data_IF_751726170615
#
_entry.id   IF_751726170615
#
_cell.length_a   1.000
_cell.length_b   1.000
_cell.length_c   1.000
_cell.angle_alpha   90.00
_cell.angle_beta   90.00
_cell.angle_gamma   90.00
#
_symmetry.space_group_name_H-M   'P 1'
#
loop_
_entity.id
_entity.type
_entity.pdbx_description
1 polymer ?
2 non-polymer ?
3 non-polymer ?
4 water ?
#
# COMPACT_ATOMS: atom_id res chain seq x y z
N UNK A 1 0.73 0.58 7.83
CA UNK A 1 0.15 -0.24 8.88
C UNK A 1 1.23 -0.70 9.90
N UNK A 2 2.50 -0.52 9.57
CA UNK A 2 3.66 -0.92 10.34
C UNK A 2 4.92 -0.21 9.89
N UNK A 3 6.09 -0.59 10.44
CA UNK A 3 7.34 0.15 10.20
C UNK A 3 7.86 0.21 8.76
N UNK A 4 7.57 -0.81 7.98
CA UNK A 4 7.97 -0.81 6.56
C UNK A 4 7.16 0.19 5.78
N UNK A 5 5.86 0.21 6.02
CA UNK A 5 4.93 1.18 5.38
C UNK A 5 5.25 2.61 5.86
N UNK A 6 5.65 2.77 7.11
CA UNK A 6 5.98 4.09 7.67
C UNK A 6 7.20 4.71 6.95
N UNK A 7 8.26 3.94 6.78
CA UNK A 7 9.44 4.43 6.01
C UNK A 7 9.06 4.75 4.55
N UNK A 8 8.33 3.85 3.89
CA UNK A 8 7.92 4.04 2.48
C UNK A 8 7.10 5.35 2.35
N UNK A 9 6.14 5.57 3.27
CA UNK A 9 5.29 6.78 3.21
C UNK A 9 6.15 8.07 3.36
N UNK A 10 7.13 8.03 4.25
CA UNK A 10 8.00 9.18 4.51
C UNK A 10 8.74 9.50 3.21
N UNK A 11 9.14 8.50 2.43
CA UNK A 11 9.83 8.76 1.13
C UNK A 11 8.80 9.27 0.12
N UNK A 12 7.62 8.65 0.05
CA UNK A 12 6.68 9.05 -1.00
C UNK A 12 6.22 10.50 -0.77
N UNK A 13 5.97 10.90 0.47
CA UNK A 13 5.33 12.19 0.76
C UNK A 13 6.27 13.35 0.47
N UNK A 14 7.58 13.18 0.46
CA UNK A 14 8.51 14.31 0.24
C UNK A 14 9.38 14.12 -1.02
N UNK A 15 9.63 12.88 -1.47
CA UNK A 15 10.67 12.63 -2.48
C UNK A 15 10.11 12.04 -3.77
N UNK A 16 8.82 12.18 -4.04
CA UNK A 16 8.28 11.71 -5.35
C UNK A 16 7.53 12.84 -6.05
N UNK A 17 7.52 12.73 -7.37
CA UNK A 17 6.70 13.55 -8.28
C UNK A 17 6.09 12.60 -9.30
N UNK A 18 5.04 13.07 -9.96
CA UNK A 18 4.45 12.33 -11.08
C UNK A 18 5.09 12.87 -12.37
N UNK A 19 5.79 12.01 -13.07
CA UNK A 19 6.49 12.37 -14.32
C UNK A 19 5.68 11.83 -15.48
N UNK A 20 5.47 12.65 -16.52
CA UNK A 20 4.72 12.23 -17.73
C UNK A 20 5.63 12.49 -18.94
N UNK A 21 5.92 11.42 -19.70
CA UNK A 21 6.64 11.51 -20.99
C UNK A 21 5.64 11.07 -22.08
N UNK A 22 6.10 10.96 -23.32
CA UNK A 22 5.28 10.41 -24.46
C UNK A 22 5.01 8.92 -24.26
N UNK A 23 5.73 8.27 -23.34
CA UNK A 23 5.59 6.84 -23.00
C UNK A 23 4.70 6.61 -21.78
N UNK A 24 4.08 7.62 -21.18
CA UNK A 24 3.06 7.54 -20.13
C UNK A 24 3.50 8.21 -18.82
N UNK A 25 2.76 7.92 -17.76
CA UNK A 25 2.92 8.48 -16.39
C UNK A 25 3.74 7.51 -15.55
N UNK A 26 4.75 8.02 -14.86
CA UNK A 26 5.69 7.25 -14.02
C UNK A 26 5.78 7.88 -12.63
N UNK A 27 5.91 7.05 -11.62
CA UNK A 27 6.47 7.47 -10.31
C UNK A 27 7.91 7.89 -10.58
N UNK A 28 8.29 9.05 -10.07
CA UNK A 28 9.66 9.57 -10.22
C UNK A 28 10.19 9.90 -8.81
N UNK A 29 11.31 9.30 -8.45
CA UNK A 29 12.00 9.52 -7.15
C UNK A 29 13.03 10.68 -7.26
N UNK A 30 12.81 11.72 -6.47
CA UNK A 30 13.77 12.82 -6.32
C UNK A 30 14.81 12.39 -5.29
N UNK A 31 16.10 12.62 -5.58
CA UNK A 31 17.17 12.09 -4.71
C UNK A 31 17.86 13.21 -3.91
N UNK A 32 18.18 14.32 -4.57
CA UNK A 32 18.76 15.52 -3.93
C UNK A 32 18.70 16.68 -4.93
N UNK A 33 18.82 17.91 -4.44
CA UNK A 33 18.85 19.13 -5.29
C UNK A 33 17.72 18.98 -6.32
N UNK A 34 17.99 19.09 -7.63
CA UNK A 34 16.96 18.98 -8.69
C UNK A 34 17.15 17.65 -9.45
N UNK A 35 17.74 16.67 -8.77
CA UNK A 35 18.16 15.41 -9.40
C UNK A 35 17.17 14.32 -9.03
N UNK A 36 16.64 13.66 -10.06
CA UNK A 36 15.64 12.55 -9.91
C UNK A 36 16.03 11.37 -10.76
N UNK A 37 15.32 10.27 -10.58
CA UNK A 37 15.52 9.01 -11.38
C UNK A 37 14.17 8.54 -11.92
N UNK A 38 14.28 7.82 -13.03
CA UNK A 38 13.09 7.28 -13.76
C UNK A 38 13.62 6.10 -14.57
N UNK A 39 12.78 5.07 -14.85
CA UNK A 39 13.26 4.00 -15.75
C UNK A 39 13.63 4.53 -17.14
N UNK A 40 14.71 3.99 -17.70
CA UNK A 40 15.21 4.48 -18.98
C UNK A 40 14.12 4.33 -20.07
N UNK A 41 13.30 3.29 -19.99
CA UNK A 41 12.21 3.11 -21.01
C UNK A 41 11.15 4.23 -20.98
N UNK A 42 11.13 5.14 -20.01
CA UNK A 42 10.26 6.33 -20.09
C UNK A 42 10.66 7.24 -21.23
N UNK A 43 11.86 7.11 -21.79
CA UNK A 43 12.38 7.90 -22.93
C UNK A 43 12.31 9.42 -22.66
N UNK A 44 13.00 9.88 -21.62
CA UNK A 44 13.00 11.31 -21.25
C UNK A 44 13.53 12.15 -22.42
N UNK A 45 12.84 13.22 -22.79
CA UNK A 45 13.31 14.15 -23.82
C UNK A 45 13.77 15.48 -23.26
N UNK A 46 13.68 16.53 -24.04
CA UNK A 46 14.11 17.87 -23.62
C UNK A 46 13.11 18.53 -22.63
N UNK A 47 11.85 18.14 -22.75
CA UNK A 47 10.72 18.65 -21.93
C UNK A 47 10.01 17.42 -21.35
N UNK A 48 9.62 17.56 -20.07
CA UNK A 48 8.90 16.51 -19.31
C UNK A 48 7.80 17.23 -18.53
N UNK A 49 6.71 16.54 -18.23
CA UNK A 49 5.72 17.12 -17.31
C UNK A 49 5.98 16.54 -15.90
N UNK A 50 6.00 17.43 -14.93
CA UNK A 50 6.23 17.07 -13.52
C UNK A 50 5.01 17.59 -12.73
N UNK A 51 4.22 16.70 -12.18
CA UNK A 51 2.94 17.09 -11.52
C UNK A 51 2.12 17.98 -12.49
N UNK A 52 2.08 17.64 -13.76
CA UNK A 52 1.31 18.32 -14.83
C UNK A 52 1.81 19.73 -15.11
N UNK A 53 3.06 20.02 -14.80
CA UNK A 53 3.72 21.27 -15.19
C UNK A 53 4.85 21.03 -16.19
N UNK A 54 4.79 21.76 -17.27
CA UNK A 54 5.82 21.70 -18.33
C UNK A 54 7.18 22.08 -17.77
N UNK A 55 8.15 21.17 -17.83
CA UNK A 55 9.44 21.39 -17.19
C UNK A 55 10.62 21.13 -18.18
N UNK A 56 11.60 22.02 -18.27
CA UNK A 56 12.79 21.74 -19.06
C UNK A 56 13.69 20.74 -18.34
N UNK A 57 14.25 19.85 -19.12
CA UNK A 57 15.22 18.84 -18.65
C UNK A 57 16.60 19.43 -18.86
N UNK A 58 17.32 19.74 -17.79
CA UNK A 58 18.67 20.37 -17.85
C UNK A 58 19.72 19.34 -18.21
N UNK A 59 19.54 18.08 -17.85
CA UNK A 59 20.50 17.01 -18.16
C UNK A 59 19.80 15.67 -17.98
N UNK A 60 20.10 14.70 -18.80
CA UNK A 60 19.55 13.33 -18.62
C UNK A 60 20.63 12.33 -19.04
N UNK A 61 20.86 11.33 -18.22
CA UNK A 61 21.89 10.29 -18.46
C UNK A 61 21.36 8.85 -18.24
N UNK A 62 21.27 8.06 -19.26
CA UNK A 62 20.91 6.64 -19.15
C UNK A 62 22.13 5.85 -18.67
N UNK A 63 22.09 5.32 -17.46
CA UNK A 63 23.25 4.62 -16.85
C UNK A 63 23.48 3.25 -17.51
N UNK A 64 24.75 2.92 -17.66
CA UNK A 64 25.23 1.60 -18.09
C UNK A 64 26.40 1.19 -17.17
N UNK A 65 26.56 -0.07 -16.88
CA UNK A 65 27.72 -0.50 -16.08
C UNK A 65 29.00 -0.45 -16.94
N UNK A 66 30.13 -0.76 -16.31
CA UNK A 66 31.45 -0.59 -16.98
C UNK A 66 31.65 -1.66 -18.07
N UNK A 67 30.86 -2.74 -18.06
CA UNK A 67 30.72 -3.72 -19.20
C UNK A 67 29.86 -3.16 -20.36
N UNK A 68 29.37 -1.91 -20.30
CA UNK A 68 28.52 -1.24 -21.33
C UNK A 68 27.20 -2.06 -21.38
N UNK A 69 26.70 -2.54 -20.24
CA UNK A 69 25.35 -3.17 -20.16
C UNK A 69 24.34 -2.17 -19.55
N UNK A 70 23.14 -2.13 -20.10
CA UNK A 70 22.00 -1.34 -19.57
C UNK A 70 21.84 -1.60 -18.06
N UNK A 71 21.66 -0.52 -17.28
CA UNK A 71 21.14 -0.57 -15.88
C UNK A 71 19.65 -0.14 -15.76
N UNK A 72 19.05 0.44 -16.80
CA UNK A 72 17.61 0.81 -16.84
C UNK A 72 17.28 1.99 -15.91
N UNK A 73 18.27 2.70 -15.42
CA UNK A 73 18.12 3.93 -14.60
C UNK A 73 18.48 5.10 -15.51
N UNK A 74 17.63 6.12 -15.58
CA UNK A 74 18.02 7.42 -16.15
C UNK A 74 18.03 8.45 -15.02
N UNK A 75 19.14 9.17 -14.86
CA UNK A 75 19.25 10.30 -13.92
C UNK A 75 18.90 11.58 -14.66
N UNK A 76 17.95 12.33 -14.14
CA UNK A 76 17.40 13.54 -14.78
C UNK A 76 17.67 14.71 -13.84
N UNK A 77 18.12 15.83 -14.38
CA UNK A 77 18.20 17.11 -13.64
C UNK A 77 17.09 18.04 -14.19
N UNK A 78 16.20 18.44 -13.31
CA UNK A 78 14.96 19.18 -13.69
C UNK A 78 15.17 20.68 -13.50
N UNK A 79 14.67 21.48 -14.44
CA UNK A 79 14.65 22.94 -14.25
C UNK A 79 13.45 23.33 -13.36
N UNK A 80 13.58 23.04 -12.08
CA UNK A 80 12.49 23.23 -11.09
C UNK A 80 12.96 24.27 -10.07
N UNK A 81 12.03 24.98 -9.43
CA UNK A 81 12.36 26.11 -8.52
C UNK A 81 12.53 25.63 -7.09
N UNK A 82 12.56 24.33 -6.86
CA UNK A 82 12.57 23.80 -5.48
C UNK A 82 13.47 22.55 -5.46
N UNK A 83 14.26 22.40 -4.42
CA UNK A 83 15.10 21.20 -4.22
C UNK A 83 14.32 20.08 -3.51
N UNK A 84 14.68 18.84 -3.80
CA UNK A 84 14.21 17.67 -3.03
C UNK A 84 14.97 17.58 -1.71
N UNK A 85 14.35 17.07 -0.68
CA UNK A 85 15.10 16.60 0.50
C UNK A 85 16.22 15.64 0.05
N UNK A 86 17.42 15.82 0.59
CA UNK A 86 18.54 14.92 0.27
C UNK A 86 18.39 13.58 0.99
N UNK A 87 18.15 12.51 0.21
CA UNK A 87 17.96 11.13 0.74
C UNK A 87 19.12 10.23 0.30
N UNK A 88 20.25 10.79 -0.10
CA UNK A 88 21.36 9.91 -0.54
C UNK A 88 21.88 9.01 0.58
N UNK A 89 21.76 9.42 1.84
CA UNK A 89 22.23 8.61 2.97
C UNK A 89 21.36 7.39 3.21
N UNK A 90 20.21 7.27 2.53
CA UNK A 90 19.38 6.05 2.60
C UNK A 90 19.73 5.03 1.50
N UNK A 91 20.68 5.36 0.63
CA UNK A 91 20.98 4.47 -0.52
C UNK A 91 22.04 3.48 -0.09
N UNK A 92 21.91 2.21 -0.49
CA UNK A 92 22.97 1.24 -0.22
C UNK A 92 24.26 1.55 -1.01
N UNK A 93 25.38 1.13 -0.41
CA UNK A 93 26.70 1.25 -1.10
C UNK A 93 26.95 0.08 -2.04
N UNK A 94 26.43 -1.12 -1.71
CA UNK A 94 26.76 -2.37 -2.44
C UNK A 94 25.50 -3.09 -2.96
N UNK A 95 25.68 -3.94 -3.98
CA UNK A 95 24.65 -4.91 -4.40
C UNK A 95 24.35 -5.80 -3.18
N UNK A 96 23.09 -6.13 -2.95
CA UNK A 96 22.66 -6.98 -1.83
C UNK A 96 21.29 -7.58 -2.08
N UNK A 97 20.95 -8.55 -1.25
CA UNK A 97 19.61 -9.14 -1.05
C UNK A 97 18.99 -8.51 0.19
N UNK A 98 17.67 -8.56 0.32
CA UNK A 98 16.95 -7.81 1.39
C UNK A 98 15.72 -8.58 1.83
N UNK A 99 15.36 -8.38 3.08
CA UNK A 99 14.07 -8.92 3.58
C UNK A 99 13.01 -7.83 3.55
N UNK A 100 11.75 -8.24 3.48
CA UNK A 100 10.63 -7.37 3.89
C UNK A 100 10.85 -6.04 3.15
N UNK A 101 10.51 -5.99 1.88
CA UNK A 101 10.47 -4.72 1.12
C UNK A 101 9.02 -4.28 0.85
N UNK A 102 8.86 -2.98 0.62
CA UNK A 102 7.61 -2.35 0.14
C UNK A 102 7.91 -1.69 -1.21
N UNK A 103 7.01 -1.87 -2.15
CA UNK A 103 6.98 -1.16 -3.45
C UNK A 103 5.88 -0.09 -3.37
N UNK A 104 6.26 1.18 -3.54
CA UNK A 104 5.33 2.32 -3.40
C UNK A 104 5.19 3.02 -4.76
N UNK A 105 3.94 3.35 -5.11
CA UNK A 105 3.59 3.94 -6.40
C UNK A 105 2.69 5.15 -6.14
N UNK A 106 2.88 6.22 -6.90
CA UNK A 106 1.94 7.36 -6.89
C UNK A 106 1.77 7.92 -8.32
N UNK A 107 0.63 7.61 -8.95
CA UNK A 107 0.25 8.18 -10.26
C UNK A 107 -1.24 8.57 -10.18
N UNK A 108 -1.72 9.20 -11.25
CA UNK A 108 -3.18 9.46 -11.50
C UNK A 108 -4.01 8.20 -11.28
N UNK A 109 -3.56 7.10 -11.91
CA UNK A 109 -4.15 5.73 -11.97
C UNK A 109 -4.08 5.03 -10.58
N UNK A 110 -2.89 5.03 -9.96
CA UNK A 110 -2.59 4.38 -8.66
C UNK A 110 -2.04 5.39 -7.63
N UNK A 111 -2.87 6.28 -7.05
CA UNK A 111 -2.41 7.16 -6.00
C UNK A 111 -2.28 6.39 -4.67
N UNK A 112 -1.27 6.77 -3.89
CA UNK A 112 -1.12 6.32 -2.50
C UNK A 112 -1.13 4.80 -2.40
N UNK A 113 -0.44 4.13 -3.31
CA UNK A 113 -0.35 2.65 -3.41
C UNK A 113 0.95 2.11 -2.78
N UNK A 114 0.78 1.15 -1.86
CA UNK A 114 1.88 0.53 -1.10
C UNK A 114 1.71 -0.98 -1.17
N UNK A 115 2.71 -1.73 -1.66
CA UNK A 115 2.64 -3.19 -1.84
C UNK A 115 3.72 -3.84 -1.01
N UNK A 116 3.37 -4.75 -0.08
CA UNK A 116 4.35 -5.53 0.64
C UNK A 116 4.76 -6.71 -0.26
N UNK A 117 5.92 -6.57 -0.91
CA UNK A 117 6.44 -7.53 -1.93
C UNK A 117 7.26 -8.65 -1.26
N UNK A 118 7.75 -8.49 -0.05
CA UNK A 118 8.43 -9.50 0.75
C UNK A 118 9.92 -9.56 0.42
N UNK A 119 10.48 -10.75 0.34
CA UNK A 119 11.93 -10.93 0.15
C UNK A 119 12.37 -10.44 -1.23
N UNK A 120 13.56 -9.81 -1.26
CA UNK A 120 14.16 -9.26 -2.52
C UNK A 120 15.49 -9.97 -2.80
N UNK A 121 15.56 -10.64 -3.94
CA UNK A 121 16.77 -11.36 -4.41
C UNK A 121 17.64 -10.45 -5.29
N UNK A 122 18.95 -10.45 -5.07
CA UNK A 122 19.93 -9.93 -6.04
C UNK A 122 19.90 -10.89 -7.22
N UNK A 123 19.09 -10.61 -8.20
CA UNK A 123 18.84 -11.50 -9.34
C UNK A 123 20.02 -11.38 -10.32
N UNK A 124 20.51 -10.18 -10.56
CA UNK A 124 21.64 -9.92 -11.46
C UNK A 124 21.20 -9.67 -12.87
N UNK A 125 21.49 -10.59 -13.79
CA UNK A 125 21.17 -10.46 -15.22
C UNK A 125 19.67 -10.72 -15.48
N UNK A 126 19.07 -9.88 -16.29
CA UNK A 126 17.71 -10.07 -16.81
C UNK A 126 17.70 -9.55 -18.24
N UNK A 127 17.10 -10.35 -19.10
CA UNK A 127 16.67 -9.90 -20.44
C UNK A 127 15.35 -9.17 -20.30
N UNK A 128 15.39 -7.84 -20.22
CA UNK A 128 14.25 -6.98 -19.93
C UNK A 128 13.68 -6.38 -21.20
N UNK A 129 12.51 -6.85 -21.63
CA UNK A 129 11.93 -6.48 -22.95
C UNK A 129 12.91 -6.69 -24.11
N UNK A 130 13.70 -7.75 -24.10
CA UNK A 130 14.72 -7.94 -25.14
C UNK A 130 16.09 -7.24 -24.88
N UNK A 131 16.23 -6.44 -23.82
CA UNK A 131 17.49 -5.67 -23.54
C UNK A 131 18.23 -6.31 -22.39
N UNK A 132 19.48 -6.79 -22.61
CA UNK A 132 20.28 -7.34 -21.51
C UNK A 132 20.46 -6.25 -20.44
N UNK A 133 20.20 -6.61 -19.19
CA UNK A 133 20.17 -5.61 -18.09
C UNK A 133 20.87 -6.21 -16.89
N UNK A 134 21.67 -5.41 -16.17
CA UNK A 134 22.37 -5.89 -14.96
C UNK A 134 21.82 -5.23 -13.69
N UNK A 135 22.26 -5.73 -12.55
CA UNK A 135 21.92 -5.15 -11.22
C UNK A 135 20.39 -5.17 -10.98
N UNK A 136 19.72 -6.25 -11.38
CA UNK A 136 18.27 -6.43 -11.16
C UNK A 136 18.01 -7.07 -9.79
N UNK A 137 17.04 -6.51 -9.10
CA UNK A 137 16.40 -7.08 -7.88
C UNK A 137 15.09 -7.74 -8.29
N UNK A 138 14.76 -8.87 -7.65
CA UNK A 138 13.51 -9.61 -7.95
C UNK A 138 12.70 -9.84 -6.67
N UNK A 139 11.39 -9.73 -6.80
CA UNK A 139 10.44 -10.02 -5.69
C UNK A 139 9.28 -10.82 -6.30
N UNK A 140 8.70 -11.69 -5.46
CA UNK A 140 7.61 -12.60 -5.93
C UNK A 140 6.29 -11.91 -5.65
N UNK A 141 5.93 -10.94 -6.49
CA UNK A 141 4.63 -10.26 -6.44
C UNK A 141 4.21 -10.05 -7.88
N UNK A 142 2.92 -10.33 -8.22
CA UNK A 142 2.42 -10.06 -9.57
C UNK A 142 2.18 -8.57 -9.81
N UNK A 143 3.27 -7.83 -10.04
CA UNK A 143 3.20 -6.39 -10.38
C UNK A 143 2.63 -6.19 -11.80
N UNK A 144 2.08 -4.98 -12.05
CA UNK A 144 1.22 -4.63 -13.23
C UNK A 144 1.74 -3.36 -13.89
N UNK A 145 1.38 -3.18 -15.17
CA UNK A 145 1.48 -1.92 -15.93
C UNK A 145 0.94 -0.76 -15.08
N UNK A 146 1.75 0.31 -14.99
CA UNK A 146 1.41 1.47 -14.15
C UNK A 146 2.26 1.60 -12.87
N UNK A 147 2.97 0.54 -12.49
CA UNK A 147 3.88 0.50 -11.30
C UNK A 147 5.36 0.83 -11.67
N UNK A 148 5.69 1.05 -12.94
CA UNK A 148 7.09 1.37 -13.29
C UNK A 148 7.50 2.73 -12.69
N UNK A 149 8.70 2.74 -12.14
CA UNK A 149 9.24 3.87 -11.40
C UNK A 149 8.91 3.78 -9.89
N UNK A 150 8.06 2.86 -9.49
CA UNK A 150 7.72 2.67 -8.09
C UNK A 150 8.96 2.48 -7.27
N UNK A 151 8.93 2.97 -6.04
CA UNK A 151 10.15 3.00 -5.18
C UNK A 151 10.14 1.73 -4.33
N UNK A 152 11.25 1.03 -4.28
CA UNK A 152 11.40 -0.16 -3.45
C UNK A 152 12.24 0.23 -2.23
N UNK A 153 11.68 0.01 -1.03
CA UNK A 153 12.31 0.41 0.22
C UNK A 153 12.31 -0.79 1.18
N UNK A 154 13.27 -0.80 2.10
CA UNK A 154 13.20 -1.58 3.33
C UNK A 154 13.11 -0.55 4.44
N UNK A 155 12.95 -0.97 5.69
CA UNK A 155 13.01 -0.01 6.82
C UNK A 155 14.50 0.44 6.79
N UNK A 156 14.67 1.71 6.54
CA UNK A 156 15.89 2.48 6.59
C UNK A 156 16.56 2.64 5.24
N UNK A 157 16.20 1.90 4.16
CA UNK A 157 16.94 2.01 2.88
C UNK A 157 16.04 2.16 1.67
N UNK A 158 16.48 2.97 0.73
CA UNK A 158 15.86 3.12 -0.61
C UNK A 158 16.71 2.30 -1.59
N UNK A 159 16.21 1.19 -2.08
CA UNK A 159 17.08 0.16 -2.70
C UNK A 159 16.89 0.04 -4.20
N UNK A 160 15.79 0.53 -4.78
CA UNK A 160 15.59 0.33 -6.22
C UNK A 160 14.35 1.01 -6.74
N UNK A 161 14.19 0.98 -8.07
CA UNK A 161 12.97 1.47 -8.74
C UNK A 161 12.46 0.33 -9.63
N UNK A 162 11.14 0.18 -9.63
CA UNK A 162 10.48 -0.90 -10.38
C UNK A 162 10.61 -0.67 -11.88
N UNK A 163 11.05 -1.71 -12.62
CA UNK A 163 11.27 -1.55 -14.08
C UNK A 163 10.48 -2.57 -14.92
N UNK A 164 9.95 -3.63 -14.34
CA UNK A 164 9.16 -4.59 -15.16
C UNK A 164 8.68 -5.77 -14.34
N UNK A 165 8.08 -6.74 -15.06
CA UNK A 165 7.61 -7.99 -14.42
C UNK A 165 7.20 -9.04 -15.44
N UNK A 166 6.91 -10.24 -14.98
CA UNK A 166 6.56 -11.38 -15.89
C UNK A 166 5.18 -11.93 -15.53
N UNK A 167 4.39 -11.26 -14.70
CA UNK A 167 3.04 -11.72 -14.32
C UNK A 167 3.05 -12.36 -12.95
N UNK A 168 4.17 -12.95 -12.54
CA UNK A 168 4.39 -13.60 -11.23
C UNK A 168 5.38 -12.83 -10.35
N UNK A 169 6.46 -12.40 -10.98
CA UNK A 169 7.60 -11.71 -10.33
C UNK A 169 7.66 -10.26 -10.84
N UNK A 170 8.15 -9.38 -9.98
CA UNK A 170 8.53 -8.01 -10.34
C UNK A 170 10.03 -7.81 -10.27
N UNK A 171 10.52 -6.82 -11.00
CA UNK A 171 11.95 -6.54 -11.14
C UNK A 171 12.20 -5.05 -10.94
N UNK A 172 13.27 -4.77 -10.19
CA UNK A 172 13.70 -3.40 -9.91
C UNK A 172 15.16 -3.23 -10.34
N UNK A 173 15.51 -2.04 -10.78
CA UNK A 173 16.91 -1.60 -10.97
C UNK A 173 17.43 -1.11 -9.61
N UNK A 174 18.60 -1.56 -9.20
CA UNK A 174 19.26 -1.16 -7.94
C UNK A 174 19.56 0.33 -7.98
N UNK A 175 19.34 0.98 -6.85
CA UNK A 175 19.94 2.32 -6.61
C UNK A 175 21.17 2.11 -5.71
N UNK A 176 22.28 2.71 -6.13
CA UNK A 176 23.54 2.67 -5.33
C UNK A 176 23.98 4.10 -5.05
N UNK A 177 24.59 4.27 -3.90
CA UNK A 177 25.08 5.58 -3.41
C UNK A 177 26.02 6.25 -4.45
N UNK A 178 26.88 5.42 -5.05
CA UNK A 178 27.91 5.88 -6.00
C UNK A 178 27.30 6.48 -7.26
N UNK A 179 26.01 6.27 -7.58
CA UNK A 179 25.39 6.88 -8.78
C UNK A 179 25.20 8.42 -8.59
N UNK A 180 25.19 8.89 -7.32
CA UNK A 180 24.71 10.27 -7.02
C UNK A 180 25.74 11.09 -6.23
N UNK A 181 27.02 10.71 -6.31
CA UNK A 181 28.15 11.57 -5.81
C UNK A 181 28.35 12.74 -6.83
N UNK B 2 -9.47 -0.15 -12.98
CA UNK B 2 -9.65 1.25 -12.50
C UNK B 2 -10.81 1.34 -11.52
N UNK B 3 -11.89 0.56 -11.75
CA UNK B 3 -13.02 0.50 -10.83
C UNK B 3 -12.67 -0.04 -9.43
N UNK B 4 -11.67 -0.92 -9.31
CA UNK B 4 -11.20 -1.49 -8.02
C UNK B 4 -10.55 -0.46 -7.09
N UNK B 5 -9.57 0.31 -7.59
CA UNK B 5 -9.03 1.50 -6.87
C UNK B 5 -10.10 2.56 -6.68
N UNK B 6 -10.92 2.86 -7.69
CA UNK B 6 -12.06 3.79 -7.53
C UNK B 6 -12.91 3.31 -6.35
N UNK B 7 -13.31 2.05 -6.37
CA UNK B 7 -14.21 1.50 -5.32
C UNK B 7 -13.55 1.63 -3.93
N UNK B 8 -12.27 1.25 -3.81
CA UNK B 8 -11.55 1.39 -2.52
C UNK B 8 -11.57 2.85 -2.07
N UNK B 9 -11.32 3.78 -3.00
CA UNK B 9 -11.31 5.23 -2.65
C UNK B 9 -12.71 5.71 -2.22
N UNK B 10 -13.76 5.22 -2.88
CA UNK B 10 -15.16 5.58 -2.55
C UNK B 10 -15.50 5.17 -1.12
N UNK B 11 -15.08 3.95 -0.76
CA UNK B 11 -15.33 3.42 0.60
C UNK B 11 -14.46 4.18 1.62
N UNK B 12 -13.21 4.49 1.26
CA UNK B 12 -12.33 5.30 2.15
C UNK B 12 -13.03 6.64 2.47
N UNK B 13 -13.41 7.39 1.43
CA UNK B 13 -13.88 8.79 1.61
C UNK B 13 -15.19 8.82 2.43
N UNK B 14 -16.17 8.02 2.09
CA UNK B 14 -17.53 8.19 2.64
C UNK B 14 -17.75 7.25 3.84
N UNK B 15 -16.94 6.21 4.02
CA UNK B 15 -17.25 5.15 5.01
C UNK B 15 -16.11 4.87 6.01
N UNK B 16 -14.98 5.49 5.90
CA UNK B 16 -13.85 5.13 6.80
C UNK B 16 -13.54 6.32 7.72
N UNK B 17 -13.36 6.06 9.02
CA UNK B 17 -13.04 7.09 10.01
C UNK B 17 -11.92 6.58 10.90
N UNK B 18 -11.27 7.52 11.61
CA UNK B 18 -10.21 7.15 12.55
C UNK B 18 -10.89 6.91 13.90
N UNK B 19 -10.78 5.71 14.44
CA UNK B 19 -11.31 5.44 15.79
C UNK B 19 -10.15 5.32 16.78
N UNK B 20 -10.24 6.00 17.92
CA UNK B 20 -9.22 5.89 18.98
C UNK B 20 -9.85 5.39 20.26
N UNK B 21 -9.33 4.25 20.71
CA UNK B 21 -9.75 3.63 21.99
C UNK B 21 -8.58 3.80 22.96
N UNK B 22 -8.71 3.20 24.13
CA UNK B 22 -7.62 3.17 25.13
C UNK B 22 -6.40 2.52 24.49
N UNK B 23 -6.55 1.62 23.51
CA UNK B 23 -5.40 0.92 22.88
C UNK B 23 -4.70 1.69 21.76
N UNK B 24 -5.28 2.77 21.30
CA UNK B 24 -4.74 3.55 20.20
C UNK B 24 -5.70 3.63 19.03
N UNK B 25 -5.13 3.91 17.86
CA UNK B 25 -5.93 4.22 16.66
C UNK B 25 -6.14 2.99 15.80
N UNK B 26 -7.37 2.93 15.25
CA UNK B 26 -7.82 1.84 14.37
C UNK B 26 -8.57 2.43 13.18
N UNK B 27 -8.39 1.82 12.01
CA UNK B 27 -9.25 2.13 10.87
C UNK B 27 -10.68 1.63 11.21
N UNK B 28 -11.72 2.47 11.17
CA UNK B 28 -13.09 2.00 11.47
C UNK B 28 -13.96 2.17 10.22
N UNK B 29 -14.75 1.15 9.90
CA UNK B 29 -15.69 1.15 8.79
C UNK B 29 -17.11 1.49 9.30
N UNK B 30 -17.67 2.61 8.81
CA UNK B 30 -19.09 2.88 9.01
C UNK B 30 -19.95 2.15 7.97
N UNK B 31 -21.03 1.51 8.41
CA UNK B 31 -21.83 0.64 7.54
C UNK B 31 -23.15 1.31 7.11
N UNK B 32 -23.90 1.84 8.07
CA UNK B 32 -25.16 2.53 7.75
C UNK B 32 -25.54 3.30 9.02
N UNK B 33 -26.45 4.28 8.92
CA UNK B 33 -26.89 5.07 10.09
C UNK B 33 -25.65 5.45 10.93
N UNK B 34 -25.68 5.14 12.23
CA UNK B 34 -24.52 5.40 13.15
C UNK B 34 -23.86 4.08 13.59
N UNK B 35 -23.93 3.08 12.72
CA UNK B 35 -23.46 1.71 12.99
C UNK B 35 -22.13 1.51 12.26
N UNK B 36 -21.11 1.11 12.99
CA UNK B 36 -19.75 0.92 12.47
C UNK B 36 -19.18 -0.42 13.01
N UNK B 37 -18.07 -0.79 12.44
CA UNK B 37 -17.31 -2.01 12.88
C UNK B 37 -15.85 -1.68 13.13
N UNK B 38 -15.27 -2.46 14.03
CA UNK B 38 -13.86 -2.32 14.44
C UNK B 38 -13.41 -3.70 14.93
N UNK B 39 -12.13 -4.08 14.85
CA UNK B 39 -11.70 -5.35 15.44
C UNK B 39 -11.98 -5.41 16.94
N UNK B 40 -12.38 -6.61 17.40
CA UNK B 40 -12.71 -6.77 18.83
C UNK B 40 -11.51 -6.44 19.72
N UNK B 41 -10.29 -6.70 19.24
CA UNK B 41 -9.08 -6.42 20.04
C UNK B 41 -8.87 -4.93 20.28
N UNK B 42 -9.61 -4.04 19.63
CA UNK B 42 -9.52 -2.60 19.93
C UNK B 42 -10.03 -2.26 21.34
N UNK B 43 -10.77 -3.14 21.99
CA UNK B 43 -11.22 -2.92 23.39
C UNK B 43 -12.08 -1.66 23.50
N UNK B 44 -13.16 -1.61 22.73
CA UNK B 44 -14.09 -0.46 22.75
C UNK B 44 -14.72 -0.29 24.15
N UNK B 45 -14.73 0.94 24.63
CA UNK B 45 -15.32 1.30 25.94
C UNK B 45 -16.62 2.04 25.77
N UNK B 46 -16.90 2.89 26.74
CA UNK B 46 -18.12 3.71 26.78
C UNK B 46 -18.01 4.95 25.89
N UNK B 47 -16.79 5.43 25.79
CA UNK B 47 -16.41 6.63 24.99
C UNK B 47 -15.33 6.20 23.98
N UNK B 48 -15.38 6.78 22.80
CA UNK B 48 -14.37 6.54 21.75
C UNK B 48 -14.11 7.89 21.08
N UNK B 49 -12.96 8.09 20.45
CA UNK B 49 -12.73 9.29 19.61
C UNK B 49 -12.93 8.88 18.15
N UNK B 50 -13.72 9.67 17.43
CA UNK B 50 -13.98 9.46 15.98
C UNK B 50 -13.41 10.70 15.29
N UNK B 51 -12.38 10.53 14.49
CA UNK B 51 -11.73 11.72 13.85
C UNK B 51 -11.44 12.79 14.92
N UNK B 52 -10.90 12.36 16.05
CA UNK B 52 -10.47 13.18 17.21
C UNK B 52 -11.65 13.82 17.94
N UNK B 53 -12.89 13.43 17.73
CA UNK B 53 -14.08 13.99 18.42
C UNK B 53 -14.50 12.97 19.46
N UNK B 54 -14.54 13.38 20.72
CA UNK B 54 -15.06 12.55 21.83
C UNK B 54 -16.50 12.13 21.57
N UNK B 55 -16.80 10.81 21.53
CA UNK B 55 -18.10 10.25 21.06
C UNK B 55 -18.59 9.14 22.02
N UNK B 56 -19.82 9.23 22.50
CA UNK B 56 -20.42 8.16 23.31
C UNK B 56 -20.71 6.96 22.39
N UNK B 57 -20.31 5.80 22.87
CA UNK B 57 -20.66 4.50 22.26
C UNK B 57 -21.97 4.06 22.94
N UNK B 58 -23.07 4.10 22.23
CA UNK B 58 -24.38 3.75 22.84
C UNK B 58 -24.53 2.22 23.01
N UNK B 59 -23.93 1.43 22.11
CA UNK B 59 -24.01 -0.04 22.17
C UNK B 59 -22.76 -0.59 21.47
N UNK B 60 -22.27 -1.70 21.99
CA UNK B 60 -21.11 -2.45 21.43
C UNK B 60 -21.45 -3.96 21.54
N UNK B 61 -21.23 -4.70 20.46
CA UNK B 61 -21.44 -6.17 20.40
C UNK B 61 -20.18 -6.84 19.85
N UNK B 62 -19.55 -7.69 20.65
CA UNK B 62 -18.41 -8.53 20.23
C UNK B 62 -19.03 -9.73 19.50
N UNK B 63 -19.07 -9.70 18.19
CA UNK B 63 -19.85 -10.68 17.40
C UNK B 63 -19.30 -12.12 17.51
N UNK B 64 -20.23 -13.05 17.61
CA UNK B 64 -19.98 -14.50 17.55
C UNK B 64 -20.97 -15.10 16.56
N UNK B 65 -20.61 -16.23 15.97
CA UNK B 65 -21.52 -16.87 15.00
C UNK B 65 -22.45 -17.82 15.75
N UNK B 66 -23.34 -18.50 15.04
CA UNK B 66 -24.38 -19.32 15.72
C UNK B 66 -23.78 -20.57 16.36
N UNK B 67 -22.51 -20.87 16.12
CA UNK B 67 -21.81 -21.94 16.89
C UNK B 67 -21.27 -21.39 18.20
N UNK B 68 -21.45 -20.10 18.48
CA UNK B 68 -20.94 -19.42 19.69
C UNK B 68 -19.42 -19.38 19.65
N UNK B 69 -18.85 -19.11 18.46
CA UNK B 69 -17.42 -18.89 18.22
C UNK B 69 -17.17 -17.41 17.85
N UNK B 70 -16.10 -16.85 18.44
CA UNK B 70 -15.60 -15.49 18.13
C UNK B 70 -15.47 -15.28 16.62
N UNK B 71 -15.90 -14.07 16.18
CA UNK B 71 -15.68 -13.58 14.78
C UNK B 71 -14.66 -12.41 14.70
N UNK B 72 -14.30 -11.80 15.85
CA UNK B 72 -13.29 -10.74 16.00
C UNK B 72 -13.81 -9.39 15.44
N UNK B 73 -15.10 -9.27 15.21
CA UNK B 73 -15.79 -8.02 14.77
C UNK B 73 -16.57 -7.52 15.97
N UNK B 74 -16.42 -6.24 16.27
CA UNK B 74 -17.29 -5.55 17.21
C UNK B 74 -18.09 -4.51 16.42
N UNK B 75 -19.40 -4.65 16.54
CA UNK B 75 -20.34 -3.67 15.96
C UNK B 75 -20.60 -2.63 17.04
N UNK B 76 -20.56 -1.36 16.66
CA UNK B 76 -20.85 -0.24 17.59
C UNK B 76 -21.96 0.62 17.03
N UNK B 77 -22.75 1.20 17.93
CA UNK B 77 -23.71 2.30 17.61
C UNK B 77 -23.16 3.57 18.27
N UNK B 78 -22.94 4.60 17.46
CA UNK B 78 -22.29 5.85 17.88
C UNK B 78 -23.33 6.95 18.10
N UNK B 79 -23.11 7.74 19.14
CA UNK B 79 -23.94 8.97 19.37
C UNK B 79 -23.33 10.18 18.62
N UNK B 80 -23.65 10.28 17.34
CA UNK B 80 -23.16 11.35 16.45
C UNK B 80 -24.26 11.67 15.43
N UNK B 81 -24.21 12.93 14.96
CA UNK B 81 -25.20 13.45 14.00
C UNK B 81 -25.07 12.86 12.59
N UNK B 82 -23.86 12.71 12.12
CA UNK B 82 -23.67 12.19 10.77
C UNK B 82 -24.23 10.78 10.63
N UNK B 83 -24.75 10.46 9.45
CA UNK B 83 -25.11 9.07 9.08
C UNK B 83 -24.17 8.57 7.99
N UNK B 84 -23.65 7.36 8.17
CA UNK B 84 -22.76 6.74 7.17
C UNK B 84 -23.57 6.37 5.93
N UNK B 85 -23.01 6.68 4.79
CA UNK B 85 -23.55 6.25 3.48
C UNK B 85 -23.75 4.73 3.54
N UNK B 86 -24.97 4.26 3.33
CA UNK B 86 -25.31 2.84 3.50
C UNK B 86 -24.52 1.99 2.49
N UNK B 87 -23.78 1.00 2.97
CA UNK B 87 -23.04 0.06 2.07
C UNK B 87 -23.47 -1.41 2.32
N UNK B 88 -24.62 -1.61 2.95
CA UNK B 88 -25.02 -3.01 3.24
C UNK B 88 -25.17 -3.84 1.98
N UNK B 89 -25.58 -3.23 0.87
CA UNK B 89 -25.75 -3.95 -0.41
C UNK B 89 -24.43 -4.32 -1.07
N UNK B 90 -23.28 -3.88 -0.53
CA UNK B 90 -21.96 -4.32 -1.02
C UNK B 90 -21.37 -5.44 -0.16
N UNK B 91 -22.11 -5.93 0.84
CA UNK B 91 -21.57 -7.01 1.71
C UNK B 91 -21.96 -8.35 1.13
N UNK B 92 -21.01 -9.30 1.04
CA UNK B 92 -21.33 -10.66 0.61
C UNK B 92 -22.33 -11.35 1.51
N UNK B 93 -23.08 -12.28 0.93
CA UNK B 93 -24.05 -13.13 1.68
C UNK B 93 -23.33 -14.34 2.32
N UNK B 94 -22.26 -14.85 1.74
CA UNK B 94 -21.61 -16.08 2.22
C UNK B 94 -20.10 -15.98 2.11
N UNK B 95 -19.40 -16.95 2.69
CA UNK B 95 -17.93 -17.04 2.63
C UNK B 95 -17.50 -17.36 1.21
N UNK B 96 -16.40 -16.76 0.77
CA UNK B 96 -15.91 -16.97 -0.60
C UNK B 96 -14.42 -16.66 -0.70
N UNK B 97 -13.82 -17.04 -1.82
CA UNK B 97 -12.49 -16.59 -2.26
C UNK B 97 -12.68 -15.35 -3.16
N UNK B 98 -11.64 -14.54 -3.26
CA UNK B 98 -11.68 -13.31 -4.09
C UNK B 98 -10.35 -13.10 -4.79
N UNK B 99 -10.37 -12.35 -5.89
CA UNK B 99 -9.16 -11.90 -6.62
C UNK B 99 -8.95 -10.39 -6.46
N UNK B 100 -7.71 -9.93 -6.56
CA UNK B 100 -7.37 -8.51 -6.73
C UNK B 100 -8.04 -7.65 -5.66
N UNK B 101 -7.83 -7.98 -4.39
CA UNK B 101 -8.34 -7.20 -3.25
C UNK B 101 -7.36 -6.08 -2.89
N UNK B 102 -7.94 -5.05 -2.30
CA UNK B 102 -7.22 -3.89 -1.76
C UNK B 102 -7.56 -3.75 -0.28
N UNK B 103 -6.53 -3.52 0.53
CA UNK B 103 -6.62 -3.27 1.99
C UNK B 103 -6.36 -1.77 2.17
N UNK B 104 -7.32 -1.03 2.69
CA UNK B 104 -7.26 0.44 2.80
C UNK B 104 -7.23 0.86 4.27
N UNK B 105 -6.16 1.58 4.64
CA UNK B 105 -5.80 1.96 6.03
C UNK B 105 -6.05 3.46 6.21
N UNK B 106 -6.63 3.87 7.31
CA UNK B 106 -6.88 5.29 7.62
C UNK B 106 -6.68 5.55 9.12
N UNK B 107 -5.50 6.08 9.49
CA UNK B 107 -5.21 6.54 10.87
C UNK B 107 -4.45 7.88 10.80
N UNK B 108 -4.15 8.48 11.93
CA UNK B 108 -3.36 9.73 11.95
C UNK B 108 -1.94 9.47 11.45
N UNK B 109 -1.45 8.28 11.65
CA UNK B 109 -0.07 7.92 11.24
C UNK B 109 -0.04 7.48 9.76
N UNK B 110 -1.13 6.87 9.28
CA UNK B 110 -1.28 6.28 7.95
C UNK B 110 -2.54 6.79 7.33
N UNK B 111 -2.63 8.03 6.90
CA UNK B 111 -3.88 8.56 6.37
C UNK B 111 -4.07 8.09 4.92
N UNK B 112 -5.26 7.71 4.52
CA UNK B 112 -5.37 7.48 3.04
C UNK B 112 -4.30 6.54 2.42
N UNK B 113 -4.09 5.33 2.94
CA UNK B 113 -3.06 4.37 2.47
C UNK B 113 -3.70 3.10 1.82
N UNK B 114 -3.43 2.79 0.58
CA UNK B 114 -4.05 1.70 -0.20
C UNK B 114 -3.02 0.61 -0.42
N UNK B 115 -3.34 -0.61 0.02
CA UNK B 115 -2.39 -1.76 0.00
C UNK B 115 -2.98 -2.85 -0.83
N UNK B 116 -2.62 -2.98 -2.11
CA UNK B 116 -3.04 -4.10 -2.90
C UNK B 116 -2.49 -5.39 -2.29
N UNK B 117 -3.34 -6.39 -2.07
CA UNK B 117 -2.89 -7.67 -1.47
C UNK B 117 -3.02 -8.87 -2.45
N UNK B 118 -3.83 -8.70 -3.50
CA UNK B 118 -4.01 -9.75 -4.50
C UNK B 118 -5.03 -10.75 -4.07
N UNK B 119 -4.69 -12.02 -4.17
CA UNK B 119 -5.64 -13.13 -4.02
C UNK B 119 -6.01 -13.29 -2.54
N UNK B 120 -7.28 -13.48 -2.28
CA UNK B 120 -7.83 -13.67 -0.91
C UNK B 120 -8.53 -15.02 -0.83
N UNK B 121 -8.15 -15.81 0.15
CA UNK B 121 -8.64 -17.20 0.35
C UNK B 121 -9.69 -17.19 1.48
N UNK B 122 -10.79 -17.89 1.28
CA UNK B 122 -11.69 -18.37 2.35
C UNK B 122 -10.95 -19.37 3.23
N UNK B 123 -10.36 -18.92 4.32
CA UNK B 123 -9.40 -19.66 5.16
C UNK B 123 -10.13 -20.40 6.29
N UNK B 124 -11.15 -19.77 6.88
CA UNK B 124 -12.00 -20.40 7.89
C UNK B 124 -11.52 -20.18 9.32
N UNK B 125 -11.00 -21.23 9.96
CA UNK B 125 -10.61 -21.27 11.36
C UNK B 125 -9.23 -20.67 11.55
N UNK B 126 -9.07 -19.85 12.57
CA UNK B 126 -7.75 -19.32 12.98
C UNK B 126 -7.73 -19.20 14.51
N UNK B 127 -6.62 -19.60 15.14
CA UNK B 127 -6.40 -19.30 16.56
C UNK B 127 -5.73 -17.96 16.61
N UNK B 128 -6.52 -16.95 16.88
CA UNK B 128 -6.05 -15.55 16.84
C UNK B 128 -5.81 -15.02 18.26
N UNK B 129 -4.56 -14.76 18.61
CA UNK B 129 -4.23 -14.32 19.99
C UNK B 129 -4.75 -15.27 21.06
N UNK B 130 -4.74 -16.56 20.79
CA UNK B 130 -5.23 -17.58 21.73
C UNK B 130 -6.73 -17.80 21.69
N UNK B 131 -7.47 -17.05 20.86
CA UNK B 131 -8.94 -17.22 20.77
C UNK B 131 -9.31 -17.89 19.45
N UNK B 132 -9.98 -19.06 19.53
CA UNK B 132 -10.53 -19.72 18.33
C UNK B 132 -11.51 -18.76 17.61
N UNK B 133 -11.25 -18.55 16.32
CA UNK B 133 -11.96 -17.53 15.51
C UNK B 133 -12.43 -18.16 14.19
N UNK B 134 -13.62 -17.78 13.78
CA UNK B 134 -14.24 -18.24 12.54
C UNK B 134 -14.30 -17.14 11.43
N UNK B 135 -14.60 -17.61 10.23
CA UNK B 135 -14.86 -16.77 9.03
C UNK B 135 -13.68 -15.85 8.74
N UNK B 136 -12.49 -16.42 8.71
CA UNK B 136 -11.26 -15.68 8.37
C UNK B 136 -10.95 -15.76 6.88
N UNK B 137 -10.55 -14.60 6.34
CA UNK B 137 -9.98 -14.43 4.99
C UNK B 137 -8.46 -14.31 5.12
N UNK B 138 -7.73 -14.94 4.19
CA UNK B 138 -6.28 -14.84 4.21
C UNK B 138 -5.70 -14.32 2.90
N UNK B 139 -4.67 -13.50 3.02
CA UNK B 139 -3.88 -12.98 1.88
C UNK B 139 -2.40 -13.02 2.27
N UNK B 140 -1.56 -13.01 1.26
CA UNK B 140 -0.11 -12.83 1.47
C UNK B 140 0.12 -11.48 2.13
N UNK B 141 0.99 -11.40 3.10
CA UNK B 141 1.27 -10.12 3.77
C UNK B 141 2.63 -10.24 4.45
N UNK B 142 3.71 -10.23 3.63
CA UNK B 142 5.06 -10.51 4.14
C UNK B 142 5.68 -9.27 4.77
N UNK B 143 5.17 -8.84 5.91
CA UNK B 143 5.57 -7.60 6.61
C UNK B 143 5.15 -7.76 8.07
N UNK B 144 5.72 -7.01 9.00
CA UNK B 144 5.14 -6.98 10.38
C UNK B 144 4.30 -5.71 10.52
N UNK B 145 3.01 -5.94 10.67
CA UNK B 145 1.97 -4.91 10.78
C UNK B 145 1.60 -4.77 12.28
N UNK B 146 1.29 -3.56 12.67
CA UNK B 146 0.68 -3.28 13.98
C UNK B 146 -0.81 -3.59 13.98
N UNK B 147 -1.49 -3.02 14.94
CA UNK B 147 -2.90 -3.37 15.26
C UNK B 147 -3.91 -2.60 14.41
N UNK B 148 -3.56 -1.53 13.70
CA UNK B 148 -4.56 -0.51 13.33
C UNK B 148 -5.59 -1.05 12.31
N UNK B 149 -5.21 -2.06 11.54
CA UNK B 149 -6.11 -2.70 10.54
C UNK B 149 -6.54 -1.81 9.39
N UNK B 150 -7.67 -2.20 8.75
CA UNK B 150 -8.07 -1.61 7.49
C UNK B 150 -9.17 -2.42 6.83
N UNK B 151 -9.72 -1.82 5.79
CA UNK B 151 -10.93 -2.33 5.10
C UNK B 151 -10.50 -3.08 3.84
N UNK B 152 -10.98 -4.30 3.66
CA UNK B 152 -10.64 -5.11 2.47
C UNK B 152 -11.80 -5.06 1.47
N UNK B 153 -11.49 -4.62 0.24
CA UNK B 153 -12.47 -4.49 -0.82
C UNK B 153 -12.00 -5.20 -2.08
N UNK B 154 -12.97 -5.51 -2.91
CA UNK B 154 -12.77 -5.92 -4.32
C UNK B 154 -13.60 -4.93 -5.14
N UNK B 155 -13.55 -4.91 -6.46
CA UNK B 155 -14.60 -4.16 -7.24
C UNK B 155 -16.00 -4.64 -6.76
N UNK B 156 -16.79 -3.70 -6.29
CA UNK B 156 -18.17 -3.90 -5.94
C UNK B 156 -18.45 -4.61 -4.67
N UNK B 157 -17.46 -5.02 -3.85
CA UNK B 157 -17.77 -5.71 -2.57
C UNK B 157 -16.84 -5.24 -1.44
N UNK B 158 -17.43 -5.05 -0.27
CA UNK B 158 -16.66 -4.78 0.96
C UNK B 158 -16.62 -6.12 1.72
N UNK B 159 -15.48 -6.78 1.78
CA UNK B 159 -15.46 -8.21 2.15
C UNK B 159 -14.99 -8.43 3.58
N UNK B 160 -14.28 -7.50 4.21
CA UNK B 160 -13.74 -7.84 5.51
C UNK B 160 -12.97 -6.67 6.11
N UNK B 161 -12.53 -6.89 7.35
CA UNK B 161 -11.65 -5.93 8.06
C UNK B 161 -10.42 -6.68 8.60
N UNK B 162 -9.24 -6.07 8.43
CA UNK B 162 -7.97 -6.72 8.84
C UNK B 162 -7.92 -6.90 10.38
N UNK B 163 -7.61 -8.10 10.85
CA UNK B 163 -7.58 -8.37 12.30
C UNK B 163 -6.24 -8.92 12.76
N UNK B 164 -5.33 -9.34 11.88
CA UNK B 164 -4.05 -9.87 12.40
C UNK B 164 -3.18 -10.43 11.30
N UNK B 165 -2.09 -11.08 11.70
CA UNK B 165 -1.09 -11.53 10.75
C UNK B 165 0.02 -12.31 11.44
N UNK B 166 0.87 -12.97 10.65
CA UNK B 166 1.95 -13.76 11.30
C UNK B 166 3.29 -13.48 10.64
N UNK B 167 3.46 -12.35 9.92
CA UNK B 167 4.70 -11.92 9.24
C UNK B 167 4.82 -12.47 7.85
N UNK B 168 4.03 -13.48 7.44
CA UNK B 168 3.94 -14.01 6.05
C UNK B 168 2.55 -13.82 5.46
N UNK B 169 1.53 -14.04 6.28
CA UNK B 169 0.10 -13.97 5.90
C UNK B 169 -0.60 -12.91 6.74
N UNK B 170 -1.64 -12.35 6.15
CA UNK B 170 -2.52 -11.38 6.78
C UNK B 170 -3.94 -11.95 6.81
N UNK B 171 -4.65 -11.59 7.86
CA UNK B 171 -5.97 -12.21 8.17
C UNK B 171 -7.02 -11.11 8.40
N UNK B 172 -8.19 -11.28 7.76
CA UNK B 172 -9.34 -10.37 7.87
C UNK B 172 -10.56 -11.17 8.35
N UNK B 173 -11.37 -10.54 9.17
CA UNK B 173 -12.70 -11.02 9.55
C UNK B 173 -13.67 -10.70 8.43
N UNK B 174 -14.47 -11.69 8.01
CA UNK B 174 -15.48 -11.45 6.96
C UNK B 174 -16.56 -10.50 7.46
N UNK B 175 -17.03 -9.67 6.53
CA UNK B 175 -18.30 -8.96 6.71
C UNK B 175 -19.35 -9.66 5.86
N UNK B 176 -20.49 -9.99 6.50
CA UNK B 176 -21.61 -10.64 5.79
C UNK B 176 -22.84 -9.76 5.92
N UNK B 177 -23.69 -9.88 4.90
CA UNK B 177 -24.92 -9.06 4.83
C UNK B 177 -25.78 -9.25 6.08
N UNK B 178 -25.86 -10.51 6.53
CA UNK B 178 -26.76 -10.92 7.64
C UNK B 178 -26.33 -10.30 8.95
N UNK B 179 -25.13 -9.72 9.09
CA UNK B 179 -24.72 -9.09 10.38
C UNK B 179 -25.54 -7.80 10.66
N UNK B 180 -26.10 -7.22 9.63
CA UNK B 180 -26.69 -5.85 9.70
C UNK B 180 -28.13 -5.73 9.21
N UNK B 181 -28.79 -6.83 8.95
CA UNK B 181 -30.20 -6.80 8.44
C UNK B 181 -31.14 -6.16 9.50
X LIG C 1 7.30 18.80 -0.57
X LIG C 1 6.40 18.64 0.63
X LIG C 1 6.55 20.07 -1.56
X LIG C 1 6.98 17.43 -1.68
X LIG D 1 -27.23 -19.48 10.70
X LIG D 1 -27.21 -18.16 11.12
X LIG D 1 -26.05 -17.61 11.61
X LIG D 1 -22.81 -21.13 11.65
X LIG D 1 -24.88 -18.37 11.72
X LIG D 1 -23.71 -17.88 12.30
X LIG D 1 -24.91 -19.71 11.27
X LIG D 1 -23.74 -20.52 11.46
X LIG D 1 -26.08 -20.26 10.75
X LIG D 1 -28.90 -20.28 10.25
X LIG E 1 -26.49 -4.26 13.65
X LIG E 1 -26.92 -3.19 14.70
X LIG E 1 -27.11 -3.66 12.14
X LIG E 1 -27.64 -5.62 13.85
X LIG F 1 -14.45 -20.47 -2.44
X LIG F 1 -15.00 -20.43 -0.92
X LIG F 1 -13.63 -22.07 -2.56
X LIG F 1 -15.85 -20.95 -3.43
X LIG G 1 -0.56 -12.95 -5.04
X LIG G 1 -2.02 -12.52 -5.39
X LIG G 1 -0.76 -14.27 -3.84
X LIG G 1 0.06 -11.71 -3.89
X LIG H 1 -1.85 -15.71 15.48
X LIG H 1 -2.48 -14.65 16.38
X LIG H 1 -0.26 -15.02 14.96
X LIG H 1 -2.62 -15.48 13.90
X LIG I 1 -24.96 -16.23 6.88
X LIG I 1 -24.22 -16.57 8.17
X LIG I 1 -26.40 -17.26 6.88
X LIG I 1 -24.10 -16.99 5.51
#
# INVERSE_FOLDING_TARGET
>A
MGPGFDFAQAIMKKNTVIARTEKGEFTMLGVYDRVAVIPTHASVGEIIYINDVETRVLDACALRDLTDTNLEITIVKLDRNQKFRDIRHFLPRCEDDYNDAVLSVHTSKFPNMYIPVGQVTNYGFLNLGGTPTHRILMYNFPTRAGQCGGVVTTTGKVIGIHVGGNGAQGFAAMLLHSYFTD
>B
MGPGFDFAQAIMKKNTVIARTEKGEFTMLGVYDRVAVIPTHASVGEIIYINDVETRVLDACALRDLTDTNLEITIVKLDRNQKFRDIRHFLPRCEDDYNDAVLSVHTSKFPNMYIPVGQVTNYGFLNLGGTPTHRILMYNFPTRAGQCGGVVTTTGKVIGIHVGGNGAQGFAAMLLHSYFTD
>C hetero
1 DMS S O C1 C2
>D hetero
1 UUJ C4 C5 C6 N C O C1 C2 C3 BR
>E hetero
1 DMS S O C1 C2
>F hetero
1 DMS S O C1 C2
>G hetero
1 DMS S O C1 C2
>H hetero
1 DMS S O C1 C2
>I hetero
1 DMS S O C1 C2
#
